data_IF_712583717660
#
_entry.id   IF_712583717660
#
_cell.length_a   1.000
_cell.length_b   1.000
_cell.length_c   1.000
_cell.angle_alpha   90.00
_cell.angle_beta   90.00
_cell.angle_gamma   90.00
#
_symmetry.space_group_name_H-M   'P 1'
#
loop_
_entity.id
_entity.type
_entity.pdbx_description
1 polymer ?
#
# COMPACT_ATOMS: atom_id res chain seq x y z
N UNK A 1 0.07 6.29 2.34
CA UNK A 1 0.95 5.24 3.31
C UNK A 1 1.88 6.76 3.82
N UNK A 2 3.13 6.71 3.18
CA UNK A 2 4.67 7.66 3.71
C UNK A 2 3.88 8.72 4.09
N UNK A 3 3.37 9.90 3.44
CA UNK A 3 2.95 11.11 3.35
C UNK A 3 2.15 11.12 4.55
N UNK A 4 1.34 10.14 4.74
CA UNK A 4 0.68 10.12 6.13
C UNK A 4 0.60 10.20 7.22
N UNK A 5 1.82 9.43 7.15
CA UNK A 5 2.94 9.08 8.49
C UNK A 5 3.45 10.58 8.90
N UNK A 6 4.03 10.96 7.53
CA UNK A 6 5.07 12.36 7.80
C UNK A 6 4.04 13.70 8.47
N UNK A 7 2.88 13.41 7.54
CA UNK A 7 1.82 14.61 8.15
C UNK A 7 1.38 14.47 9.74
N UNK A 8 1.69 13.49 10.35
CA UNK A 8 1.41 13.33 11.78
C UNK A 8 2.90 13.04 12.73
N UNK A 9 4.04 13.38 12.07
CA UNK A 9 5.50 12.76 12.86
C UNK A 9 5.79 14.25 13.64
N UNK A 10 5.87 14.07 14.80
CA UNK A 10 6.54 15.27 15.82
C UNK A 10 8.06 15.16 15.08
N UNK A 11 8.04 16.58 15.35
CA UNK A 11 9.78 17.40 15.16
C UNK A 11 10.47 16.84 16.34
N UNK A 12 12.05 16.75 15.74
CA UNK A 12 13.17 16.48 17.29
C UNK A 12 13.59 14.95 16.91
N UNK A 13 12.60 14.34 16.49
CA UNK A 13 12.88 12.56 16.11
C UNK A 13 14.30 12.23 15.64
N UNK A 14 15.31 11.53 15.91
CA UNK A 14 16.29 11.16 14.96
C UNK A 14 15.86 10.18 14.10
N UNK A 15 16.76 9.75 13.26
CA UNK A 15 16.74 9.21 12.10
C UNK A 15 15.86 7.73 12.12
N UNK A 16 16.43 7.02 13.32
CA UNK A 16 16.13 5.62 13.58
C UNK A 16 14.82 5.60 14.51
N UNK A 17 14.21 6.74 15.15
CA UNK A 17 12.94 7.05 15.92
C UNK A 17 11.91 7.60 14.65
N UNK A 18 12.45 8.07 13.90
CA UNK A 18 11.82 8.22 12.39
C UNK A 18 10.77 7.36 11.86
N UNK A 19 12.33 6.42 11.31
CA UNK A 19 11.89 5.17 10.61
C UNK A 19 10.79 3.96 11.23
N UNK A 20 11.00 4.28 12.90
CA UNK A 20 10.51 3.22 13.79
C UNK A 20 9.18 4.30 13.18
N UNK A 21 8.88 5.34 13.49
CA UNK A 21 7.14 6.01 13.50
C UNK A 21 6.78 6.02 12.32
N UNK A 22 7.23 6.14 11.30
CA UNK A 22 7.09 5.78 9.80
C UNK A 22 6.04 4.14 9.75
N UNK A 23 7.35 3.27 10.13
CA UNK A 23 6.99 2.11 9.85
C UNK A 23 5.98 1.61 10.94
N UNK A 24 5.67 1.90 11.86
CA UNK A 24 4.73 1.95 12.65
C UNK A 24 2.90 2.64 12.61
N UNK A 25 3.21 3.42 11.90
CA UNK A 25 2.24 4.29 11.48
C UNK A 25 1.32 3.73 10.17
N UNK A 26 2.44 3.09 9.19
CA UNK A 26 2.04 2.80 7.80
C UNK A 26 1.28 1.30 8.29
N UNK A 27 1.82 -0.21 9.02
CA UNK A 27 1.39 -0.92 9.31
C UNK A 27 0.13 -0.70 10.45
N UNK A 28 -0.62 -0.15 10.97
CA UNK A 28 -2.03 0.42 10.78
C UNK A 28 -2.73 0.74 9.66
N UNK A 29 -2.33 1.05 8.90
CA UNK A 29 -3.19 1.53 7.74
C UNK A 29 -4.14 -0.05 7.46
N UNK A 30 -5.41 0.83 7.29
CA UNK A 30 -6.53 -0.06 6.61
C UNK A 30 -7.48 0.39 5.43
N UNK A 31 -7.67 -0.70 4.65
CA UNK A 31 -8.58 -0.11 3.25
C UNK A 31 -7.62 0.55 2.38
N UNK A 32 -6.77 1.36 2.41
CA UNK A 32 -6.50 2.77 1.70
C UNK A 32 -6.43 2.34 0.12
N UNK A 33 -7.22 2.82 -0.35
CA UNK A 33 -7.08 2.81 -1.98
C UNK A 33 -5.86 2.78 -2.86
N UNK A 34 -4.95 2.52 -3.26
CA UNK A 34 -3.69 2.82 -4.05
C UNK A 34 -3.88 2.02 -5.41
N UNK A 35 -3.20 2.70 -6.31
CA UNK A 35 -3.24 2.55 -8.06
C UNK A 35 -3.03 0.91 -8.17
N UNK A 36 -3.11 0.19 -7.49
CA UNK A 36 -2.75 -1.56 -7.67
C UNK A 36 -3.94 -2.37 -7.12
N UNK A 37 -4.79 -1.42 -6.19
CA UNK A 37 -5.87 -2.20 -5.23
C UNK A 37 -5.95 -1.65 -4.08
N UNK A 38 -6.69 -2.05 -3.21
CA UNK A 38 -6.83 -2.09 -1.63
C UNK A 38 -6.15 -2.45 -0.52
N UNK A 39 -5.14 -1.44 -0.19
CA UNK A 39 -4.63 -2.25 1.18
C UNK A 39 -4.76 -2.06 2.70
N UNK A 40 -4.82 -3.40 3.29
CA UNK A 40 -4.95 -3.44 4.90
C UNK A 40 -3.37 -4.20 5.36
N UNK A 41 -2.36 -2.73 6.14
CA UNK A 41 -0.86 -3.39 6.28
C UNK A 41 -1.15 -3.66 8.10
N UNK A 42 -0.14 -4.49 8.12
CA UNK A 42 -0.05 -5.00 9.40
C UNK A 42 1.30 -5.52 9.57
N UNK A 43 2.28 -5.55 11.36
CA UNK A 43 3.39 -5.94 11.33
C UNK A 43 3.47 -7.28 10.76
N UNK A 44 2.44 -8.33 10.47
CA UNK A 44 2.92 -9.48 10.32
C UNK A 44 2.78 -9.94 8.47
N UNK A 45 1.89 -8.68 8.11
CA UNK A 45 1.42 -8.78 6.36
C UNK A 45 1.98 -7.58 6.00
N UNK A 46 3.04 -7.00 5.20
CA UNK A 46 3.43 -5.74 4.66
C UNK A 46 2.94 -5.91 2.82
N UNK A 47 1.99 -6.89 2.83
CA UNK A 47 1.41 -6.89 1.41
C UNK A 47 0.16 -6.38 1.50
N UNK A 48 -0.81 -6.63 2.73
CA UNK A 48 -2.09 -5.93 2.76
C UNK A 48 -2.97 -6.38 2.05
N UNK A 49 -2.79 -6.54 0.38
CA UNK A 49 -3.37 -6.21 -0.61
C UNK A 49 -5.07 -7.06 -0.81
N UNK A 50 -5.99 -6.50 -0.55
CA UNK A 50 -7.15 -7.41 -0.46
C UNK A 50 -7.88 -8.38 -1.43
N UNK A 51 -7.89 -9.35 -1.45
CA UNK A 51 -8.35 -9.94 -2.52
C UNK A 51 -9.32 -9.61 -3.56
N UNK A 52 -9.22 -9.97 -4.87
CA UNK A 52 -9.86 -9.73 -5.80
C UNK A 52 -8.90 -7.71 -6.72
N UNK A 53 -7.95 -7.74 -5.60
CA UNK A 53 -7.06 -6.17 -6.27
C UNK A 53 -6.20 -6.81 -7.46
N UNK A 54 -5.89 -8.05 -7.58
CA UNK A 54 -5.35 -8.63 -8.69
C UNK A 54 -6.47 -8.80 -10.46
N UNK A 55 -6.04 -8.16 -11.66
CA UNK A 55 -6.46 -8.81 -12.65
C UNK A 55 -6.29 -9.69 -13.92
N UNK A 56 -6.59 -10.93 -14.36
CA UNK A 56 -6.04 -10.96 -15.68
C UNK A 56 -6.32 -10.56 -16.87
N UNK A 57 -5.19 -10.26 -17.51
CA UNK A 57 -4.76 -9.23 -18.58
C UNK A 57 -4.54 -10.19 -19.81
N UNK A 58 -5.30 -10.18 -21.29
CA UNK A 58 -4.76 -11.34 -22.44
C UNK A 58 -4.22 -9.80 -23.38
N UNK A 59 -3.11 -10.15 -23.95
CA UNK A 59 -2.58 -8.89 -24.97
C UNK A 59 -3.69 -9.89 -26.14
N UNK A 60 -4.31 -8.59 -26.90
CA UNK A 60 -5.60 -8.64 -27.85
C UNK A 60 -4.68 -7.68 -29.30
N UNK A 61 -4.55 -7.88 -30.06
CA UNK A 61 -3.70 -6.90 -31.18
C UNK A 61 -3.34 -5.79 -30.96
N UNK A 62 -2.37 -6.39 -29.56
CA UNK A 62 -0.95 -5.41 -29.73
C UNK A 62 -1.43 -4.91 -28.13
N UNK A 63 -2.85 -4.55 -28.09
CA UNK A 63 -3.46 -3.90 -26.62
C UNK A 63 -3.58 -4.63 -25.29
N UNK A 64 -3.70 -4.59 -24.34
CA UNK A 64 -3.87 -4.31 -22.77
C UNK A 64 -5.64 -4.38 -22.97
N UNK A 65 -6.12 -6.08 -22.92
CA UNK A 65 -7.88 -6.27 -22.64
C UNK A 65 -7.90 -7.03 -21.34
N UNK A 66 -8.81 -6.60 -21.11
CA UNK A 66 -9.46 -7.68 -19.36
C UNK A 66 -9.58 -8.76 -19.88
N UNK A 67 -9.17 -9.92 -19.43
CA UNK A 67 -9.61 -11.33 -19.51
C UNK A 67 -10.84 -11.54 -19.47
N UNK A 68 -11.88 -11.63 -20.25
CA UNK A 68 -13.24 -11.64 -19.82
C UNK A 68 -13.73 -13.35 -20.03
N UNK A 69 -13.78 -14.08 -19.14
CA UNK A 69 -14.37 -15.44 -19.05
C UNK A 69 -16.13 -15.66 -19.45
#
# INVERSE_FOLDING_TARGET
MVIMALEQMPEGLDTAEARAFIRDHIEQIENFAGTGGVFTMSPTDHLGMQPGSLAMIQIVDGEWTWLQY
#
